data_IF_907147700546
#
_entry.id   IF_907147700546
#
_cell.length_a   1.000
_cell.length_b   1.000
_cell.length_c   1.000
_cell.angle_alpha   90.00
_cell.angle_beta   90.00
_cell.angle_gamma   90.00
#
_symmetry.space_group_name_H-M   'P 1'
#
loop_
_entity.id
_entity.type
_entity.pdbx_description
1 polymer ?
#
# COMPACT_ATOMS: atom_id res chain seq x y z
N UNK A 1 21.53 17.08 7.41
CA UNK A 1 23.50 16.22 7.82
C UNK A 1 22.80 14.86 7.66
N UNK A 2 22.26 14.05 6.21
CA UNK A 2 22.06 12.55 6.74
C UNK A 2 23.51 12.02 6.62
N UNK A 3 24.17 11.72 7.60
CA UNK A 3 25.06 10.50 7.88
C UNK A 3 24.79 9.27 6.91
N UNK A 4 25.43 9.08 6.11
CA UNK A 4 25.59 8.03 4.74
C UNK A 4 26.13 6.88 5.99
N UNK A 5 25.23 5.97 5.99
CA UNK A 5 26.00 4.86 6.67
C UNK A 5 26.78 3.70 5.21
N UNK A 6 27.72 4.19 4.89
CA UNK A 6 28.74 2.94 3.95
C UNK A 6 28.45 1.67 4.46
N UNK A 7 28.43 0.86 3.95
CA UNK A 7 28.35 -0.65 3.68
C UNK A 7 29.72 -0.76 3.71
N UNK A 8 30.68 -1.17 4.22
CA UNK A 8 32.25 -1.29 3.66
C UNK A 8 31.48 -3.02 3.93
N UNK A 9 32.30 -3.57 2.37
CA UNK A 9 31.56 -4.99 2.18
C UNK A 9 33.52 -5.77 2.20
N UNK A 10 33.81 -5.89 3.46
CA UNK A 10 35.22 -6.31 3.22
C UNK A 10 34.96 -8.06 2.72
N UNK A 11 35.74 -8.22 1.95
CA UNK A 11 35.61 -9.61 0.84
C UNK A 11 37.25 -10.26 2.38
N UNK A 12 36.50 -11.32 2.69
CA UNK A 12 37.81 -12.34 2.87
C UNK A 12 37.37 -13.41 2.46
N UNK A 13 38.36 -13.80 1.79
CA UNK A 13 38.60 -15.44 1.03
C UNK A 13 39.26 -16.40 2.37
N UNK A 14 38.73 -17.75 2.04
CA UNK A 14 39.44 -18.95 2.22
C UNK A 14 39.81 -19.38 3.35
N UNK A 15 39.57 -20.41 4.53
CA UNK A 15 39.69 -21.19 5.19
C UNK A 15 39.18 -22.80 5.84
N UNK A 16 39.25 -23.80 4.91
CA UNK A 16 38.78 -25.16 5.05
C UNK A 16 39.75 -25.28 5.94
N UNK A 17 38.70 -25.82 7.35
CA UNK A 17 39.41 -26.88 8.39
C UNK A 17 37.87 -27.72 9.15
N UNK A 18 38.34 -28.95 8.71
CA UNK A 18 37.62 -29.97 9.38
C UNK A 18 38.08 -30.27 10.49
N UNK A 19 37.19 -30.14 11.66
CA UNK A 19 37.37 -31.14 12.66
C UNK A 19 35.96 -31.58 13.28
N UNK A 20 36.11 -32.71 12.97
CA UNK A 20 35.27 -34.31 13.81
C UNK A 20 35.03 -33.79 14.88
N UNK A 21 34.06 -33.77 16.06
CA UNK A 21 34.10 -33.97 17.19
C UNK A 21 32.22 -34.66 17.61
N UNK A 22 32.50 -35.53 18.27
CA UNK A 22 31.32 -36.56 18.62
C UNK A 22 30.16 -36.07 19.39
N UNK A 23 28.80 -36.60 19.30
CA UNK A 23 28.27 -37.30 20.39
C UNK A 23 27.08 -36.35 21.35
N UNK A 24 25.73 -36.38 20.81
CA UNK A 24 24.72 -36.57 21.64
C UNK A 24 24.04 -36.67 21.06
N UNK A 25 23.21 -38.34 21.60
CA UNK A 25 21.83 -38.63 21.05
C UNK A 25 20.77 -38.29 21.83
N UNK A 26 19.63 -37.58 21.56
CA UNK A 26 18.35 -37.20 22.07
C UNK A 26 17.37 -37.67 21.06
N UNK A 27 16.74 -38.67 21.57
CA UNK A 27 15.23 -39.78 21.61
C UNK A 27 14.71 -39.04 20.07
N UNK A 28 14.74 -40.08 18.92
CA UNK A 28 13.61 -39.66 17.85
C UNK A 28 12.68 -40.01 18.19
N UNK A 29 11.35 -38.78 17.87
CA UNK A 29 10.00 -39.16 18.04
C UNK A 29 9.26 -39.61 16.20
N UNK A 30 8.48 -40.92 16.12
CA UNK A 30 9.04 -41.54 15.01
C UNK A 30 7.45 -40.94 14.59
N UNK A 31 6.68 -39.49 14.58
CA UNK A 31 5.44 -39.52 13.91
C UNK A 31 5.43 -37.90 13.40
N UNK A 32 6.81 -37.78 12.45
CA UNK A 32 6.57 -36.91 11.82
C UNK A 32 6.47 -37.02 10.65
N UNK A 33 5.45 -36.83 10.03
CA UNK A 33 5.40 -36.92 8.34
C UNK A 33 5.87 -35.91 7.56
N UNK A 34 6.51 -37.06 6.17
CA UNK A 34 7.18 -36.72 5.40
C UNK A 34 6.17 -35.13 4.50
N UNK A 35 6.41 -33.93 5.00
CA UNK A 35 6.09 -33.19 3.94
C UNK A 35 6.67 -32.68 3.09
N UNK A 36 7.20 -33.05 2.09
CA UNK A 36 8.41 -32.42 1.29
C UNK A 36 7.61 -31.03 0.69
N UNK A 37 7.96 -30.35 1.96
CA UNK A 37 8.31 -28.53 1.48
C UNK A 37 9.60 -28.26 0.06
N UNK A 38 8.91 -28.27 -1.17
CA UNK A 38 9.72 -27.71 -2.36
C UNK A 38 9.74 -26.25 -1.63
N UNK A 39 10.84 -25.98 -1.37
CA UNK A 39 11.35 -24.31 -1.10
C UNK A 39 10.89 -23.94 -2.87
N UNK A 40 9.84 -23.31 -3.57
CA UNK A 40 10.01 -22.81 -4.57
C UNK A 40 10.96 -21.93 -4.39
N UNK A 41 12.10 -21.22 -4.73
CA UNK A 41 12.53 -19.85 -4.62
C UNK A 41 11.97 -18.98 -5.82
N UNK A 42 10.97 -18.34 -4.72
CA UNK A 42 10.21 -17.30 -4.63
C UNK A 42 11.45 -15.94 -6.55
N UNK A 43 10.68 -15.85 -6.93
CA UNK A 43 11.73 -15.19 -7.89
C UNK A 43 11.50 -13.41 -7.06
N UNK A 44 12.86 -13.13 -6.93
CA UNK A 44 12.97 -11.90 -6.89
C UNK A 44 11.93 -10.98 -7.18
N UNK A 45 11.08 -10.59 -6.01
CA UNK A 45 10.41 -9.71 -6.22
C UNK A 45 10.02 -8.21 -7.09
N UNK A 46 11.94 -8.07 -7.09
CA UNK A 46 12.00 -6.80 -7.20
C UNK A 46 13.01 -6.53 -8.30
N UNK A 47 12.10 -6.19 -9.18
CA UNK A 47 13.16 -5.34 -10.37
C UNK A 47 12.62 -4.05 -10.33
N UNK A 48 13.54 -3.37 -9.19
CA UNK A 48 13.43 -2.03 -9.20
C UNK A 48 14.65 -1.03 -9.41
N UNK A 49 14.63 -0.33 -10.27
CA UNK A 49 15.49 0.44 -10.59
C UNK A 49 15.83 1.67 -9.31
N UNK A 50 16.30 0.94 -8.26
CA UNK A 50 16.68 1.95 -7.51
C UNK A 50 17.73 3.14 -7.30
N UNK A 51 17.51 4.59 -7.55
CA UNK A 51 18.82 5.28 -7.54
C UNK A 51 18.72 6.57 -6.64
N UNK A 52 20.57 6.52 -5.98
CA UNK A 52 20.31 7.51 -4.82
C UNK A 52 20.15 8.56 -5.47
N UNK A 53 19.51 9.61 -4.77
CA UNK A 53 19.40 11.10 -5.26
C UNK A 53 20.14 11.75 -6.27
N UNK A 54 21.51 11.41 -5.89
CA UNK A 54 22.60 12.04 -6.44
C UNK A 54 23.14 11.86 -7.81
N UNK A 55 22.55 10.60 -8.27
CA UNK A 55 22.33 9.81 -9.78
C UNK A 55 20.85 10.30 -10.47
N UNK A 56 20.11 11.13 -9.73
CA UNK A 56 18.91 11.57 -10.41
C UNK A 56 19.07 12.91 -11.17
N UNK A 57 18.83 13.42 -12.10
CA UNK A 57 18.86 14.41 -12.98
C UNK A 57 17.85 15.86 -12.44
N UNK A 58 18.46 16.75 -12.19
CA UNK A 58 17.55 17.62 -11.84
C UNK A 58 17.14 18.47 -12.80
N UNK A 59 15.62 18.57 -12.49
CA UNK A 59 14.58 19.80 -13.25
C UNK A 59 14.23 18.86 -14.30
N UNK A 60 13.02 19.39 -15.35
CA UNK A 60 12.22 18.11 -16.10
C UNK A 60 10.86 17.89 -15.27
N UNK A 61 10.32 17.56 -16.72
CA UNK A 61 8.79 16.60 -15.94
C UNK A 61 8.73 15.15 -16.24
N UNK A 62 7.87 14.56 -15.52
CA UNK A 62 7.14 13.37 -15.11
C UNK A 62 6.08 13.75 -15.74
N UNK A 63 5.04 12.33 -16.46
CA UNK A 63 3.90 12.77 -17.31
C UNK A 63 3.88 11.15 -16.25
N UNK A 64 2.34 11.09 -15.77
CA UNK A 64 1.93 9.67 -15.32
C UNK A 64 0.59 9.91 -16.23
N UNK A 65 -0.39 8.46 -16.37
CA UNK A 65 -1.95 8.34 -16.19
C UNK A 65 -2.25 8.29 -15.48
N UNK A 66 -3.33 8.87 -15.19
CA UNK A 66 -5.13 8.52 -14.37
C UNK A 66 -5.88 7.94 -14.94
N UNK A 67 -6.99 7.66 -14.23
CA UNK A 67 -8.30 6.89 -15.05
C UNK A 67 -9.25 8.07 -14.63
N UNK A 68 -8.64 9.09 -14.08
CA UNK A 68 -9.69 9.94 -13.62
C UNK A 68 -9.44 11.15 -12.89
N UNK A 69 -9.65 12.57 -13.58
CA UNK A 69 -9.20 13.79 -12.68
C UNK A 69 -10.28 13.88 -11.00
N UNK A 70 -9.30 14.10 -10.04
CA UNK A 70 -10.24 14.20 -8.83
C UNK A 70 -11.08 15.39 -8.88
N UNK A 71 -12.47 14.78 -8.15
CA UNK A 71 -13.75 15.71 -7.78
C UNK A 71 -13.73 16.28 -6.96
N UNK A 72 -12.89 15.89 -5.65
CA UNK A 72 -12.54 15.88 -4.65
C UNK A 72 -11.03 16.01 -4.18
N UNK A 73 -10.57 16.85 -2.94
CA UNK A 73 -9.12 16.72 -2.53
C UNK A 73 -9.22 15.98 -1.35
N UNK A 74 -10.17 15.28 -0.66
CA UNK A 74 -10.29 15.01 0.17
C UNK A 74 -9.92 13.30 0.15
N UNK A 75 -8.93 12.56 0.24
CA UNK A 75 -8.78 11.12 -0.43
C UNK A 75 -9.72 10.28 1.22
N UNK A 76 -10.29 10.68 1.91
CA UNK A 76 -10.95 10.24 3.26
C UNK A 76 -12.76 9.98 3.14
N UNK A 77 -12.94 11.77 2.19
CA UNK A 77 -14.14 11.22 1.94
C UNK A 77 -14.49 10.24 0.86
N UNK A 78 -15.68 9.96 1.08
CA UNK A 78 -16.47 8.42 -0.07
C UNK A 78 -16.21 8.84 -1.36
N UNK A 79 -16.26 9.63 -1.69
CA UNK A 79 -15.98 10.31 -3.29
C UNK A 79 -14.62 10.63 -3.74
N UNK A 80 -13.97 10.65 -2.61
CA UNK A 80 -12.11 10.64 -3.40
C UNK A 80 -11.54 9.34 -2.92
N UNK A 81 -11.81 8.41 -2.67
CA UNK A 81 -11.29 6.62 -2.07
C UNK A 81 -10.91 6.15 -3.95
N UNK A 82 -10.60 7.07 -4.41
CA UNK A 82 -10.06 6.96 -5.69
C UNK A 82 -8.33 6.22 -5.55
N UNK A 83 -7.70 5.09 -6.31
CA UNK A 83 -6.38 4.81 -6.18
C UNK A 83 -5.70 6.14 -6.52
N UNK A 84 -5.85 6.74 -7.75
CA UNK A 84 -5.43 7.95 -8.45
C UNK A 84 -4.93 9.36 -7.35
N UNK A 85 -6.04 9.79 -6.66
CA UNK A 85 -6.03 10.42 -5.67
C UNK A 85 -5.09 9.87 -4.77
N UNK A 86 -5.18 8.44 -3.83
CA UNK A 86 -5.10 8.39 -2.48
C UNK A 86 -3.75 7.91 -2.45
N UNK A 87 -3.48 7.33 -3.39
CA UNK A 87 -1.94 6.60 -3.34
C UNK A 87 -0.78 7.39 -4.49
N UNK A 88 -1.24 7.87 -5.84
CA UNK A 88 -0.61 8.72 -6.76
C UNK A 88 -0.69 10.05 -6.28
N UNK A 89 -1.47 11.13 -6.06
CA UNK A 89 -1.67 12.36 -6.40
C UNK A 89 -1.11 12.91 -4.82
N UNK A 90 -1.33 12.24 -4.06
CA UNK A 90 -1.21 12.68 -2.65
C UNK A 90 0.29 12.12 -2.18
N UNK A 91 0.59 11.19 -2.72
CA UNK A 91 2.11 11.08 -2.48
C UNK A 91 3.08 12.34 -2.16
N UNK A 92 2.44 13.41 -3.85
CA UNK A 92 3.22 14.76 -3.65
C UNK A 92 2.76 15.28 -3.44
N UNK A 93 1.27 15.85 -2.81
CA UNK A 93 0.84 16.94 -2.27
C UNK A 93 0.46 16.53 -0.61
N UNK A 94 0.56 15.33 0.10
CA UNK A 94 0.04 15.26 0.95
C UNK A 94 0.93 14.96 1.86
N UNK A 95 0.20 15.13 3.40
CA UNK A 95 1.19 14.56 4.41
C UNK A 95 1.26 12.90 4.66
N UNK A 96 2.47 12.53 4.39
CA UNK A 96 2.39 10.84 4.42
C UNK A 96 3.57 10.89 5.34
N UNK A 97 2.81 9.94 7.29
CA UNK A 97 3.87 9.56 8.01
C UNK A 97 4.76 8.40 7.29
N UNK A 98 4.45 7.10 6.28
CA UNK A 98 5.07 6.29 6.52
C UNK A 98 5.46 6.08 5.16
N UNK A 99 6.87 5.61 4.37
CA UNK A 99 6.91 4.91 2.73
C UNK A 99 7.06 3.84 3.11
N UNK A 100 6.51 2.97 2.25
CA UNK A 100 6.48 1.64 1.89
C UNK A 100 7.61 0.87 1.17
N UNK A 101 8.22 0.17 2.18
CA UNK A 101 9.50 -0.07 2.21
C UNK A 101 9.39 -1.06 0.56
N UNK A 102 10.20 -1.67 0.37
CA UNK A 102 10.65 -3.16 -1.03
C UNK A 102 9.94 -4.34 -0.52
N UNK A 103 9.76 -4.50 0.60
CA UNK A 103 9.90 -5.72 1.42
C UNK A 103 7.99 -5.34 1.58
N UNK A 104 7.47 -4.38 1.61
CA UNK A 104 5.85 -4.01 2.01
C UNK A 104 6.10 -3.78 3.44
N UNK A 105 7.00 -3.07 3.94
CA UNK A 105 6.68 -2.88 5.06
C UNK A 105 7.05 -1.32 5.30
N UNK A 106 6.00 -0.79 6.32
CA UNK A 106 6.01 0.60 6.53
C UNK A 106 7.00 1.26 7.47
N UNK A 107 8.27 2.26 6.76
CA UNK A 107 8.75 2.90 7.42
C UNK A 107 8.43 4.73 7.77
N UNK A 108 9.23 5.16 8.98
CA UNK A 108 8.41 6.43 9.19
C UNK A 108 9.15 7.15 7.81
N UNK A 109 8.74 8.13 7.03
CA UNK A 109 8.78 9.35 6.64
C UNK A 109 9.26 10.02 7.28
N UNK A 110 10.63 10.33 8.06
CA UNK A 110 11.13 11.46 8.25
C UNK A 110 10.58 13.17 8.30
N UNK A 111 10.71 13.35 6.80
CA UNK A 111 9.93 14.71 6.81
C UNK A 111 9.12 14.40 7.90
N UNK A 112 7.70 13.96 7.57
CA UNK A 112 6.31 13.79 8.82
C UNK A 112 6.96 13.45 10.15
N UNK A 113 6.77 12.07 10.34
CA UNK A 113 7.17 11.36 11.36
C UNK A 113 8.93 11.27 11.79
N UNK A 114 9.26 11.40 12.69
CA UNK A 114 10.80 11.08 12.95
C UNK A 114 10.49 9.55 14.15
N UNK A 115 9.86 9.33 14.31
CA UNK A 115 9.35 7.92 15.12
C UNK A 115 8.61 7.89 16.12
N UNK A 116 8.63 6.56 16.29
CA UNK A 116 7.35 6.10 17.30
C UNK A 116 7.49 5.21 18.50
N UNK A 117 6.49 4.92 19.32
CA UNK A 117 6.62 4.16 20.29
C UNK A 117 5.36 3.35 20.32
N UNK A 118 5.62 1.79 20.41
CA UNK A 118 4.31 1.20 20.33
C UNK A 118 4.46 0.62 22.40
N UNK A 119 3.44 0.94 23.03
CA UNK A 119 3.09 -0.01 24.07
C UNK A 119 1.59 -0.97 24.63
N UNK A 120 1.72 -1.60 24.89
CA UNK A 120 0.92 -2.28 25.94
C UNK A 120 0.33 -1.96 27.02
N UNK A 121 -0.36 -1.04 27.75
CA UNK A 121 -1.16 -0.64 29.24
C UNK A 121 -2.33 -1.39 29.14
N UNK A 122 -2.43 -2.45 30.17
CA UNK A 122 -3.90 -2.70 30.85
C UNK A 122 -4.48 -3.09 29.52
N UNK A 123 -4.24 -4.60 28.59
CA UNK A 123 -4.63 -4.56 26.93
C UNK A 123 -5.11 -3.55 26.23
N UNK A 124 -4.81 -2.35 26.05
CA UNK A 124 -4.82 -1.62 25.35
C UNK A 124 -3.48 -1.16 24.75
N UNK A 125 -3.91 -1.13 23.31
CA UNK A 125 -2.13 -0.68 22.70
C UNK A 125 -1.86 0.96 22.89
N UNK A 126 -1.34 1.63 23.07
CA UNK A 126 -0.77 2.94 22.77
C UNK A 126 0.42 3.09 22.19
N UNK A 127 0.13 3.74 21.02
CA UNK A 127 1.24 4.30 19.94
C UNK A 127 1.04 6.32 20.38
N UNK A 128 2.69 6.10 20.31
CA UNK A 128 3.15 7.63 20.29
C UNK A 128 4.20 7.60 19.20
N UNK A 129 3.30 8.72 18.31
CA UNK A 129 4.08 9.63 17.70
C UNK A 129 4.66 10.42 17.57
N UNK A 130 6.36 10.39 17.30
CA UNK A 130 7.18 11.94 17.68
C UNK A 130 7.17 12.63 16.20
N UNK A 131 6.11 13.49 15.72
CA UNK A 131 6.52 14.66 14.37
C UNK A 131 7.28 15.12 14.19
N UNK A 132 7.95 15.71 12.97
CA UNK A 132 9.13 16.23 12.67
C UNK A 132 8.77 17.46 13.25
N UNK A 133 9.15 18.53 13.97
CA UNK A 133 8.76 19.91 14.53
C UNK A 133 9.10 20.88 13.54
N UNK A 134 9.60 20.48 12.08
CA UNK A 134 9.65 21.79 10.91
C UNK A 134 8.65 21.37 10.32
N UNK A 135 8.26 19.82 9.98
CA UNK A 135 6.85 19.69 9.64
C UNK A 135 5.60 20.84 9.53
N UNK A 136 5.22 21.59 8.31
CA UNK A 136 4.29 22.53 8.43
C UNK A 136 3.33 22.15 7.11
N UNK A 137 2.01 22.84 7.60
CA UNK A 137 1.04 23.28 6.24
C UNK A 137 1.45 23.83 5.62
N UNK A 138 1.01 24.23 4.23
CA UNK A 138 1.75 25.65 3.42
C UNK A 138 0.65 26.77 3.75
N UNK A 139 0.08 26.21 5.15
CA UNK A 139 -0.16 27.84 5.66
C UNK A 139 0.64 27.94 6.57
N UNK A 140 1.38 27.67 7.00
CA UNK A 140 2.69 28.09 7.84
C UNK A 140 3.01 27.27 9.14
N UNK A 141 1.51 27.17 9.41
CA UNK A 141 1.18 26.60 10.53
C UNK A 141 2.34 24.69 11.02
N UNK A 142 2.46 24.16 11.89
CA UNK A 142 3.06 23.27 12.22
C UNK A 142 2.14 22.01 12.13
N UNK A 143 2.59 21.13 11.78
CA UNK A 143 1.47 19.87 11.82
C UNK A 143 1.63 19.43 13.46
N UNK A 144 0.48 19.17 14.07
CA UNK A 144 0.45 18.71 15.35
C UNK A 144 -0.97 18.05 16.19
N UNK A 145 -0.65 17.56 16.93
CA UNK A 145 -1.73 16.21 17.45
C UNK A 145 -3.14 16.67 17.30
N UNK A 146 -3.34 17.75 17.14
CA UNK A 146 -4.99 18.66 16.93
C UNK A 146 -5.35 18.07 15.24
N UNK A 147 -4.18 17.89 14.31
CA UNK A 147 -4.60 17.64 12.99
C UNK A 147 -4.92 16.37 13.45
N UNK A 148 -4.07 15.67 13.97
CA UNK A 148 -4.77 14.16 14.02
C UNK A 148 -5.75 13.55 14.80
N UNK A 149 -5.95 14.42 16.11
CA UNK A 149 -7.62 14.41 16.56
C UNK A 149 -8.56 14.37 15.53
N UNK A 150 -8.53 15.76 14.84
CA UNK A 150 -9.84 16.31 14.18
C UNK A 150 -9.75 14.74 12.90
N UNK A 151 -8.73 14.47 12.42
CA UNK A 151 -8.84 13.52 11.27
C UNK A 151 -9.66 12.15 11.74
N UNK A 152 -8.76 11.46 13.19
CA UNK A 152 -9.73 10.41 14.42
C UNK A 152 -11.25 11.01 14.26
N UNK A 153 -11.61 12.22 14.44
CA UNK A 153 -13.00 12.48 14.91
C UNK A 153 -13.98 13.04 13.53
N UNK A 154 -13.53 12.76 12.64
CA UNK A 154 -14.21 13.21 10.98
C UNK A 154 -14.17 11.13 10.96
N UNK A 155 -13.46 10.67 11.12
CA UNK A 155 -13.06 9.22 10.56
C UNK A 155 -13.57 8.06 11.21
N UNK A 156 -13.86 7.96 12.74
CA UNK A 156 -14.08 7.34 13.55
C UNK A 156 -15.51 6.40 13.75
N UNK A 157 -16.69 7.00 12.77
CA UNK A 157 -17.89 6.58 12.74
C UNK A 157 -18.82 6.86 13.51
N UNK A 158 -18.51 8.33 14.65
CA UNK A 158 -19.19 8.44 15.79
C UNK A 158 -20.05 9.47 15.48
N UNK A 159 -19.92 10.38 14.30
CA UNK A 159 -21.24 11.27 13.33
C UNK A 159 -21.06 10.63 12.25
N UNK A 160 -22.21 10.47 12.20
CA UNK A 160 -22.90 10.33 10.14
C UNK A 160 -22.67 10.93 9.41
N UNK A 161 -22.93 12.80 9.96
CA UNK A 161 -23.06 13.51 9.03
C UNK A 161 -21.36 13.73 8.50
N UNK A 162 -20.46 12.96 8.83
CA UNK A 162 -18.85 13.16 7.71
C UNK A 162 -19.32 11.69 6.94
N UNK A 163 -19.11 12.33 5.89
CA UNK A 163 -19.22 11.34 4.84
C UNK A 163 -17.75 10.39 4.30
N UNK A 164 -17.68 9.66 5.46
CA UNK A 164 -16.22 9.12 5.05
C UNK A 164 -16.37 7.81 4.45
N UNK A 165 -15.18 7.01 3.78
CA UNK A 165 -15.01 6.48 3.07
C UNK A 165 -15.02 4.94 3.79
N UNK A 166 -14.08 5.05 4.86
CA UNK A 166 -14.15 4.09 6.08
C UNK A 166 -13.99 4.43 7.29
N UNK A 167 -14.67 3.60 7.94
CA UNK A 167 -13.66 3.86 9.94
C UNK A 167 -13.18 2.76 10.39
N UNK A 168 -12.24 2.00 9.21
CA UNK A 168 -11.95 0.88 9.69
C UNK A 168 -10.66 1.78 10.11
N UNK A 169 -9.88 0.79 11.22
CA UNK A 169 -8.81 1.62 12.34
C UNK A 169 -8.90 2.99 12.72
N UNK A 170 -9.59 3.86 12.84
CA UNK A 170 -10.45 4.82 13.07
C UNK A 170 -11.12 4.46 14.60
N UNK A 171 -11.98 3.33 14.13
CA UNK A 171 -13.54 3.09 15.17
C UNK A 171 -12.67 2.30 15.72
N UNK A 172 -11.23 1.63 15.95
CA UNK A 172 -10.35 0.86 16.78
C UNK A 172 -10.38 1.92 18.28
N UNK A 173 -9.96 3.08 18.12
CA UNK A 173 -9.40 4.30 18.62
C UNK A 173 -10.05 4.53 19.69
N UNK A 174 -9.23 4.83 20.87
CA UNK A 174 -10.72 5.20 22.15
C UNK A 174 -10.09 6.51 22.29
N UNK A 175 -8.79 7.05 22.23
CA UNK A 175 -8.42 8.72 22.24
C UNK A 175 -7.64 8.92 21.59
N UNK A 176 -7.29 10.30 20.76
CA UNK A 176 -6.07 11.00 20.51
C UNK A 176 -5.73 12.00 21.38
N UNK A 177 -4.44 12.50 22.17
CA UNK A 177 -4.17 13.43 22.86
C UNK A 177 -2.65 13.78 22.23
N UNK A 178 -2.79 14.96 23.04
CA UNK A 178 -1.05 15.56 23.26
C UNK A 178 -0.51 15.02 24.27
N UNK A 179 1.18 14.71 23.49
CA UNK A 179 1.85 13.67 24.54
C UNK A 179 3.06 15.30 24.94
N UNK A 180 4.13 14.84 25.18
CA UNK A 180 4.72 16.15 26.22
C UNK A 180 5.07 17.44 25.40
N UNK A 181 4.90 17.36 24.19
CA UNK A 181 4.74 18.47 23.26
C UNK A 181 3.49 18.23 22.15
N UNK A 182 3.51 19.30 21.79
CA UNK A 182 1.98 19.33 20.78
C UNK A 182 2.45 18.79 19.45
N UNK A 183 3.75 18.45 18.93
CA UNK A 183 4.26 17.47 17.91
C UNK A 183 4.31 16.09 18.57
N UNK A 184 3.93 15.79 19.67
CA UNK A 184 3.90 14.03 20.15
C UNK A 184 2.11 14.02 20.49
N UNK A 185 1.80 12.92 19.57
CA UNK A 185 0.52 12.29 19.27
C UNK A 185 0.47 11.27 20.32
N UNK A 186 -0.20 11.31 21.33
CA UNK A 186 -0.45 9.69 21.79
C UNK A 186 -2.30 9.03 21.65
N UNK A 187 -1.93 8.04 20.56
CA UNK A 187 -3.24 7.31 20.52
C UNK A 187 -3.39 6.12 21.24
N UNK A 188 -4.22 5.69 22.06
CA UNK A 188 -4.74 4.81 22.75
C UNK A 188 -5.71 3.82 22.11
N UNK A 189 -5.77 2.70 21.78
CA UNK A 189 -6.91 1.72 20.86
C UNK A 189 -7.48 1.37 21.95
N UNK A 190 -8.30 0.65 21.88
CA UNK A 190 -9.77 0.22 22.80
C UNK A 190 -8.92 -1.41 22.90
N UNK A 191 -8.35 -2.03 21.99
CA UNK A 191 -7.39 -3.56 22.45
C UNK A 191 -6.31 -3.32 21.45
N UNK A 192 -5.30 -4.16 20.67
CA UNK A 192 -4.00 -4.22 20.43
C UNK A 192 -5.00 -4.78 19.35
N UNK A 193 -4.12 -3.47 18.01
CA UNK A 193 -4.74 -2.81 16.98
C UNK A 193 -3.23 -3.58 15.91
N UNK A 194 -2.48 -4.30 15.74
CA UNK A 194 -1.46 -4.80 14.71
C UNK A 194 -1.66 -3.00 13.51
N UNK A 195 -2.41 -3.30 12.89
CA UNK A 195 -2.69 -2.84 11.76
C UNK A 195 -2.92 -1.27 11.77
N UNK A 196 -2.46 -0.64 12.77
CA UNK A 196 -2.34 0.51 13.24
C UNK A 196 -1.51 1.71 11.83
N UNK A 197 -0.42 1.51 11.44
CA UNK A 197 0.35 2.22 10.88
C UNK A 197 -0.49 2.72 8.99
N UNK A 198 -1.26 1.22 9.00
CA UNK A 198 -2.20 1.63 7.76
C UNK A 198 -3.23 3.13 8.38
N UNK A 199 -3.97 2.98 9.65
CA UNK A 199 -4.61 3.76 9.98
C UNK A 199 -4.60 5.15 9.70
N UNK A 200 -2.96 5.43 10.07
CA UNK A 200 -2.12 6.43 9.98
C UNK A 200 -1.19 6.74 9.11
N UNK A 201 -1.48 6.54 7.87
CA UNK A 201 -0.60 6.64 6.63
C UNK A 201 -0.33 8.30 6.45
N UNK A 202 -1.61 8.63 6.46
CA UNK A 202 -1.54 10.50 6.46
C UNK A 202 -2.16 10.72 7.61
N UNK A 203 -2.41 12.03 7.27
CA UNK A 203 -2.74 13.14 8.27
C UNK A 203 -3.41 14.18 7.19
N UNK A 204 -4.56 14.75 7.93
CA UNK A 204 -5.42 15.45 7.00
C UNK A 204 -5.37 17.25 8.02
N UNK A 205 -5.19 18.51 7.75
CA UNK A 205 -5.28 19.39 8.31
C UNK A 205 -6.49 19.58 9.04
N UNK A 206 -6.50 20.04 10.86
CA UNK A 206 -7.99 20.36 11.59
C UNK A 206 -8.82 21.09 10.72
N UNK A 207 -8.31 22.42 9.92
CA UNK A 207 -9.37 23.50 8.90
C UNK A 207 -10.14 22.69 7.77
N UNK A 208 -9.75 21.29 7.48
CA UNK A 208 -10.30 21.05 6.91
C UNK A 208 -11.13 19.50 6.70
N UNK A 209 -11.15 19.03 7.97
CA UNK A 209 -11.48 18.13 8.42
C UNK A 209 -12.22 18.13 10.10
N UNK A 210 -12.50 19.22 10.47
CA UNK A 210 -12.66 19.55 11.96
C UNK A 210 -14.10 19.85 11.90
N UNK A 211 -15.15 20.06 10.44
CA UNK A 211 -16.52 19.99 10.57
C UNK A 211 -16.93 19.51 9.41
N UNK A 212 -17.70 18.58 9.60
CA UNK A 212 -19.01 17.86 8.78
C UNK A 212 -18.95 18.54 7.21
N UNK A 213 -18.93 20.11 7.57
CA UNK A 213 -19.23 20.82 6.21
C UNK A 213 -17.72 21.14 5.49
N UNK A 214 -17.00 21.01 6.11
CA UNK A 214 -15.68 21.18 5.72
C UNK A 214 -14.81 20.17 5.06
N UNK A 215 -15.50 19.14 6.04
CA UNK A 215 -14.95 17.42 5.23
C UNK A 215 -15.50 17.20 4.12
N UNK A 216 -16.87 17.58 4.29
CA UNK A 216 -17.83 16.85 2.85
C UNK A 216 -17.64 17.89 1.73
N UNK A 217 -17.50 18.92 1.87
CA UNK A 217 -17.70 20.26 0.71
C UNK A 217 -16.51 21.21 0.29
N UNK A 218 -15.63 21.33 1.56
CA UNK A 218 -14.43 22.19 1.39
C UNK A 218 -13.03 21.76 0.95
N UNK A 219 -13.18 20.55 -0.36
CA UNK A 219 -12.44 19.99 -0.81
C UNK A 219 -12.89 19.99 -1.94
N UNK A 220 -13.78 20.56 -2.79
CA UNK A 220 -14.17 20.16 -3.94
C UNK A 220 -13.22 21.52 -4.56
N UNK A 221 -12.47 22.31 -4.11
CA UNK A 221 -11.20 23.21 -4.93
C UNK A 221 -9.70 22.48 -4.12
N UNK A 222 -8.58 22.83 -4.61
CA UNK A 222 -7.91 22.16 -4.32
C UNK A 222 -7.74 23.97 -3.58
N UNK A 223 -6.66 23.65 -2.26
CA UNK A 223 -6.93 24.97 -0.97
C UNK A 223 -5.80 24.55 -0.97
N UNK A 224 -4.78 25.44 -1.29
CA UNK A 224 -3.08 25.12 -1.22
C UNK A 224 -2.59 24.95 0.32
N UNK A 225 -2.97 25.89 0.83
CA UNK A 225 -3.03 26.05 2.84
C UNK A 225 -3.28 24.46 3.17
N UNK A 226 -3.43 24.05 2.33
CA UNK A 226 -4.78 22.46 3.27
C UNK A 226 -3.80 21.41 3.19
N UNK A 227 -2.72 21.46 2.24
CA UNK A 227 -1.71 20.13 2.11
C UNK A 227 -0.22 20.70 2.11
N UNK A 228 0.69 19.94 1.70
CA UNK A 228 2.23 19.92 2.45
C UNK A 228 3.22 19.51 1.55
N UNK A 229 3.20 18.71 0.96
CA UNK A 229 3.74 17.82 -0.10
C UNK A 229 5.03 18.55 -0.60
N UNK A 230 6.07 18.04 -1.59
CA UNK A 230 7.50 18.50 -2.27
C UNK A 230 6.91 19.45 -3.14
N UNK A 231 5.44 18.74 -3.69
CA UNK A 231 4.82 19.52 -4.97
C UNK A 231 3.08 20.31 -4.46
N UNK A 232 2.86 21.21 -5.17
CA UNK A 232 1.65 22.06 -5.09
C UNK A 232 1.23 22.07 -6.63
N UNK A 233 -0.42 21.61 -6.50
CA UNK A 233 -1.19 22.18 -7.88
C UNK A 233 -0.92 23.25 -8.52
N UNK A 234 -0.17 23.42 -9.80
CA UNK A 234 -0.23 24.55 -10.92
C UNK A 234 -1.43 25.05 -11.21
N UNK A 235 -1.76 23.88 -12.50
CA UNK A 235 -2.87 24.00 -12.86
C UNK A 235 -3.95 22.64 -12.86
N UNK A 236 -4.81 23.27 -13.75
CA UNK A 236 -5.83 21.78 -13.96
C UNK A 236 -6.13 22.45 -15.49
N UNK A 237 -5.82 21.61 -16.98
CA UNK A 237 -6.30 21.74 -18.22
C UNK A 237 -8.00 20.84 -18.19
N UNK A 238 -8.74 21.44 -18.58
CA UNK A 238 -9.88 20.81 -18.44
C UNK A 238 -10.54 20.17 -20.15
N UNK A 239 -9.53 20.97 -20.81
CA UNK A 239 -9.63 20.41 -22.50
C UNK A 239 -8.97 18.96 -22.72
N UNK A 240 -7.29 18.82 -22.26
CA UNK A 240 -6.72 18.02 -22.10
C UNK A 240 -6.86 16.81 -20.96
N UNK A 241 -7.67 17.20 -19.89
CA UNK A 241 -7.89 16.45 -18.88
C UNK A 241 -6.69 16.24 -18.15
N UNK A 242 -5.79 17.08 -17.97
CA UNK A 242 -4.65 17.06 -17.72
C UNK A 242 -3.99 18.16 -16.13
N UNK A 243 -3.72 17.52 -15.39
CA UNK A 243 -3.42 18.09 -13.83
C UNK A 243 -2.12 18.34 -13.73
N UNK A 244 -1.67 19.48 -13.41
CA UNK A 244 -0.31 19.93 -13.27
C UNK A 244 0.50 20.39 -12.18
N UNK A 245 1.27 20.21 -11.86
CA UNK A 245 1.74 20.14 -10.20
C UNK A 245 3.11 20.80 -10.76
N UNK A 246 3.69 21.59 -9.77
CA UNK A 246 4.85 22.32 -9.56
C UNK A 246 5.46 21.80 -8.57
N UNK A 247 6.86 22.38 -8.18
CA UNK A 247 7.45 22.55 -7.10
C UNK A 247 6.91 23.34 -6.00
N UNK A 248 6.92 23.04 -4.73
CA UNK A 248 6.20 23.56 -3.73
C UNK A 248 7.15 24.33 -3.00
N UNK A 249 7.10 25.86 -2.82
CA UNK A 249 8.07 27.04 -2.52
C UNK A 249 7.69 27.17 -0.99
N UNK A 250 6.63 26.68 -0.53
CA UNK A 250 6.82 26.69 0.84
C UNK A 250 7.22 25.08 1.65
N UNK A 251 7.61 23.92 0.51
CA UNK A 251 8.53 22.48 0.79
C UNK A 251 9.54 23.21 2.06
N UNK A 252 9.71 22.78 3.46
CA UNK A 252 10.57 22.84 4.05
C UNK A 252 11.80 21.22 4.17
N UNK A 253 11.42 20.28 3.52
CA UNK A 253 12.37 19.17 2.96
C UNK A 253 13.47 20.13 2.44
N UNK A 254 13.39 18.40 1.59
CA UNK A 254 14.54 18.96 0.69
C UNK A 254 14.09 19.39 -0.87
N UNK A 255 14.46 20.17 -1.23
CA UNK A 255 14.00 20.41 -2.48
C UNK A 255 13.78 19.37 -3.59
N UNK A 256 12.70 19.16 -4.08
CA UNK A 256 12.12 17.96 -4.94
C UNK A 256 13.21 18.03 -6.18
N UNK A 257 13.74 17.43 -6.92
CA UNK A 257 14.47 16.90 -8.50
C UNK A 257 13.67 17.38 -9.23
N UNK A 258 12.28 16.85 -9.58
CA UNK A 258 11.52 17.82 -10.71
C UNK A 258 10.71 18.87 -11.06
N UNK A 259 10.95 19.61 -11.92
CA UNK A 259 10.60 20.75 -11.64
C UNK A 259 8.79 20.83 -11.72
N UNK A 260 8.39 19.99 -12.38
CA UNK A 260 7.16 19.55 -12.88
C UNK A 260 6.20 18.10 -13.06
N UNK A 261 4.74 17.54 -12.13
CA UNK A 261 4.67 16.35 -12.44
C UNK A 261 3.32 16.49 -13.14
N UNK A 262 2.79 16.01 -13.99
CA UNK A 262 1.48 16.16 -14.64
C UNK A 262 0.96 14.73 -14.50
N UNK A 263 -0.65 14.44 -14.71
CA UNK A 263 -1.27 13.20 -14.49
C UNK A 263 -2.69 13.79 -15.85
N UNK A 264 -2.43 12.88 -16.66
CA UNK A 264 -3.42 12.86 -17.70
C UNK A 264 -4.55 11.69 -17.73
N UNK A 265 -5.80 12.28 -17.58
CA UNK A 265 -6.98 11.40 -17.21
C UNK A 265 -7.32 10.66 -18.54
N UNK A 266 -7.14 9.39 -18.20
CA UNK A 266 -6.98 8.11 -19.62
C UNK A 266 -7.90 7.31 -19.59
N UNK A 267 -8.47 6.48 -20.53
CA UNK A 267 -9.03 4.64 -20.86
C UNK A 267 -7.60 4.29 -20.14
N UNK A 268 -7.79 3.04 -19.54
CA UNK A 268 -7.20 2.15 -18.85
C UNK A 268 -6.31 0.98 -20.31
N UNK A 269 -7.01 0.86 -20.97
CA UNK A 269 -7.08 0.09 -22.32
C UNK A 269 -6.11 0.94 -22.95
N UNK A 270 -6.06 2.48 -22.56
CA UNK A 270 -5.21 3.29 -24.10
C UNK A 270 -3.47 4.09 -23.52
N UNK A 271 -3.10 3.80 -22.12
CA UNK A 271 -2.36 3.83 -21.26
C UNK A 271 -1.34 3.44 -21.71
N UNK A 272 -0.85 2.12 -22.26
CA UNK A 272 0.27 1.41 -22.82
C UNK A 272 0.44 2.00 -23.93
N UNK A 273 -0.58 2.21 -24.88
CA UNK A 273 -0.23 2.89 -26.12
C UNK A 273 0.11 4.67 -26.04
N UNK A 274 -0.09 5.01 -25.00
CA UNK A 274 0.04 6.50 -24.74
C UNK A 274 1.67 6.81 -24.29
N UNK A 275 1.95 5.49 -23.36
CA UNK A 275 3.47 5.20 -23.54
C UNK A 275 4.30 4.85 -24.05
N UNK A 276 4.04 3.88 -25.26
CA UNK A 276 4.46 3.57 -26.63
C UNK A 276 4.55 5.19 -27.30
N UNK A 277 4.02 5.55 -27.70
CA UNK A 277 3.80 6.92 -28.47
C UNK A 277 4.51 8.18 -27.56
N UNK A 278 5.34 7.62 -26.51
CA UNK A 278 6.06 8.87 -25.62
C UNK A 278 4.90 10.28 -25.20
N UNK A 279 4.11 10.00 -25.18
CA UNK A 279 2.65 10.69 -24.45
C UNK A 279 2.37 11.00 -22.96
N UNK A 280 3.10 9.65 -22.58
CA UNK A 280 3.74 9.54 -20.87
C UNK A 280 4.99 9.00 -20.26
N UNK A 281 5.25 9.22 -19.36
CA UNK A 281 6.25 8.63 -18.98
C UNK A 281 6.47 7.04 -17.74
N UNK A 282 5.10 7.07 -17.11
CA UNK A 282 5.31 6.08 -16.38
C UNK A 282 3.66 5.04 -16.85
N UNK A 283 3.57 3.98 -16.85
CA UNK A 283 2.67 3.22 -16.90
C UNK A 283 2.41 2.22 -15.38
N UNK A 284 1.92 2.47 -14.12
CA UNK A 284 2.02 1.61 -13.29
C UNK A 284 1.32 0.48 -13.47
N UNK A 285 0.57 -0.02 -14.06
CA UNK A 285 -0.18 -1.34 -14.03
C UNK A 285 -0.24 -2.25 -15.48
N UNK A 286 0.75 -3.19 -16.16
CA UNK A 286 0.66 -3.41 -17.10
C UNK A 286 0.21 -5.24 -16.82
N UNK A 287 -1.08 -5.47 -16.88
CA UNK A 287 -1.65 -6.73 -16.36
C UNK A 287 -2.61 -7.16 -17.50
N UNK A 288 -2.63 -7.06 -18.90
CA UNK A 288 -2.76 -7.44 -20.20
C UNK A 288 -1.44 -7.78 -21.02
N UNK A 289 -1.58 -9.10 -21.71
CA UNK A 289 -0.52 -9.35 -23.28
C UNK A 289 -0.57 -8.10 -24.10
N UNK A 290 -1.75 -7.44 -24.61
CA UNK A 290 -1.57 -6.70 -25.08
C UNK A 290 -1.54 -5.15 -24.72
N UNK A 291 -1.51 -4.81 -23.14
CA UNK A 291 -0.72 -3.77 -22.61
C UNK A 291 0.92 -3.89 -23.13
N UNK A 292 1.11 -4.62 -22.56
CA UNK A 292 2.48 -5.92 -22.32
C UNK A 292 3.30 -5.51 -23.94
N UNK A 293 2.46 -6.11 -24.74
CA UNK A 293 2.81 -6.22 -26.30
C UNK A 293 2.74 -4.56 -26.91
N UNK A 294 2.21 -3.70 -26.36
CA UNK A 294 2.28 -1.79 -26.68
C UNK A 294 3.03 -1.19 -25.81
N UNK A 295 3.61 -1.89 -24.64
CA UNK A 295 4.26 -0.88 -24.19
C UNK A 295 5.67 -1.42 -24.16
N UNK A 296 6.28 -2.74 -24.87
CA UNK A 296 7.59 -3.14 -25.29
C UNK A 296 7.66 -2.17 -26.57
N UNK A 297 6.92 -1.41 -27.51
CA UNK A 297 7.04 -0.84 -28.74
C UNK A 297 8.34 0.73 -28.08
N UNK A 298 7.77 1.09 -27.21
CA UNK A 298 9.04 1.81 -26.55
C UNK A 298 9.80 1.85 -26.90
N UNK A 299 11.15 2.47 -27.53
CA UNK A 299 12.45 2.06 -28.04
C UNK A 299 13.44 2.79 -26.52
N UNK A 300 12.76 3.17 -26.04
CA UNK A 300 13.39 3.99 -24.87
C UNK A 300 12.66 3.74 -23.63
N UNK A 301 12.12 2.80 -23.44
CA UNK A 301 11.46 2.55 -22.71
C UNK A 301 12.28 1.36 -21.74
N UNK A 302 11.53 0.81 -20.28
CA UNK A 302 11.94 0.05 -19.84
C UNK A 302 10.85 -0.55 -19.28
N UNK A 303 10.48 -2.01 -19.59
CA UNK A 303 9.48 -2.90 -18.44
C UNK A 303 10.09 -3.58 -17.44
N UNK A 304 9.55 -3.19 -16.02
CA UNK A 304 10.53 -4.01 -14.75
C UNK A 304 8.88 -4.38 -14.24
N UNK A 305 9.57 -5.52 -13.28
CA UNK A 305 8.40 -6.04 -12.96
C UNK A 305 9.03 -6.52 -11.30
N UNK A 306 7.70 -5.98 -10.39
CA UNK A 306 7.89 -6.10 -9.12
C UNK A 306 6.65 -7.01 -8.58
N UNK A 307 7.00 -7.17 -7.15
CA UNK A 307 5.84 -7.58 -6.91
C UNK A 307 5.06 -6.59 -5.95
N UNK A 308 3.63 -7.00 -5.82
CA UNK A 308 2.96 -5.82 -5.38
C UNK A 308 2.18 -6.77 -4.11
N UNK A 309 1.54 -5.47 -3.19
CA UNK A 309 0.92 -5.88 -1.99
C UNK A 309 -0.63 -5.84 -2.12
N UNK A 310 -0.94 -6.01 -3.95
CA UNK A 310 -2.10 -6.15 -4.25
C UNK A 310 -2.57 -7.13 -4.60
N UNK A 311 -3.87 -7.82 -4.85
CA UNK A 311 -4.38 -9.57 -4.92
C UNK A 311 -5.87 -9.28 -4.96
N UNK A 312 -5.91 -10.29 -6.15
CA UNK A 312 -7.24 -10.89 -6.42
C UNK A 312 -8.06 -11.40 -5.52
N UNK A 313 -9.30 -11.70 -5.33
CA UNK A 313 -9.83 -12.36 -4.36
C UNK A 313 -11.43 -12.30 -4.64
N UNK A 314 -11.96 -14.09 -3.92
CA UNK A 314 -13.69 -13.63 -4.11
C UNK A 314 -14.16 -13.25 -3.04
N UNK A 315 -14.64 -12.50 -3.17
CA UNK A 315 -15.53 -12.05 -1.51
C UNK A 315 -16.75 -13.27 -1.42
N UNK A 316 -17.12 -14.08 -0.48
CA UNK A 316 -18.01 -14.87 0.05
C UNK A 316 -18.90 -14.09 0.76
N UNK A 317 -20.64 -13.28 0.48
CA UNK A 317 -20.96 -13.00 1.41
C UNK A 317 -21.77 -14.01 2.54
N UNK A 318 -20.99 -14.22 3.51
CA UNK A 318 -21.40 -15.05 4.49
C UNK A 318 -22.49 -14.96 5.34
N UNK A 319 -23.37 -13.68 5.05
CA UNK A 319 -24.45 -13.24 5.77
C UNK A 319 -25.59 -13.77 4.62
N UNK A 320 -25.73 -14.52 3.64
CA UNK A 320 -27.07 -13.80 2.57
C UNK A 320 -26.94 -15.52 2.09
N UNK A 321 -27.97 -15.77 1.61
CA UNK A 321 -28.38 -17.18 0.85
C UNK A 321 -27.68 -18.66 1.28
N UNK A 322 -27.32 -19.05 0.25
CA UNK A 322 -26.28 -20.37 0.57
C UNK A 322 -25.02 -20.12 1.15
N UNK A 323 -24.18 -19.05 0.73
CA UNK A 323 -23.59 -18.73 1.47
C UNK A 323 -23.15 -18.90 2.79
N UNK A 324 -24.10 -18.94 4.23
CA UNK A 324 -24.52 -18.68 5.33
C UNK A 324 -23.86 -19.71 5.55
N UNK A 325 -24.00 -21.42 4.59
CA UNK A 325 -23.21 -22.62 5.22
C UNK A 325 -21.66 -22.50 4.76
N UNK A 326 -21.02 -22.26 6.30
CA UNK A 326 -19.52 -22.37 6.16
C UNK A 326 -18.96 -23.96 4.69
N UNK A 327 -19.67 -24.96 4.94
CA UNK A 327 -19.79 -25.71 4.10
C UNK A 327 -19.72 -25.50 2.60
N UNK A 328 -20.99 -24.83 2.69
CA UNK A 328 -21.14 -24.69 1.17
C UNK A 328 -19.12 -23.59 0.42
N UNK A 329 -19.12 -22.63 1.39
CA UNK A 329 -18.23 -21.65 1.13
C UNK A 329 -17.36 -22.22 0.71
N UNK A 330 -16.79 -23.09 1.77
CA UNK A 330 -15.54 -24.39 1.60
C UNK A 330 -15.36 -24.99 0.48
N UNK A 331 -16.96 -25.74 -0.07
CA UNK A 331 -16.66 -26.64 -0.81
C UNK A 331 -16.38 -25.86 -2.20
N UNK A 332 -16.75 -24.38 -2.93
CA UNK A 332 -16.77 -23.51 -3.54
C UNK A 332 -14.90 -23.48 -3.43
N UNK A 333 -14.73 -22.82 -2.57
CA UNK A 333 -13.08 -22.73 -2.25
C UNK A 333 -12.22 -24.13 -3.14
N UNK A 334 -12.83 -25.14 -2.72
CA UNK A 334 -12.17 -26.60 -3.18
C UNK A 334 -12.34 -26.84 -4.88
N UNK A 335 -13.88 -26.06 -5.43
CA UNK A 335 -14.04 -26.17 -6.57
C UNK A 335 -13.42 -25.44 -7.74
N UNK A 336 -12.73 -23.90 -7.38
CA UNK A 336 -12.08 -22.89 -7.65
C UNK A 336 -10.75 -23.58 -8.43
N UNK A 337 -10.87 -23.75 -9.69
CA UNK A 337 -8.69 -23.97 -10.11
C UNK A 337 -8.49 -22.61 -9.99
N UNK A 338 -7.56 -22.22 -8.64
CA UNK A 338 -6.80 -21.09 -8.66
C UNK A 338 -5.74 -20.99 -9.70
N UNK A 339 -4.88 -21.93 -10.14
CA UNK A 339 -4.07 -21.94 -10.83
C UNK A 339 -4.59 -21.27 -12.16
N UNK A 340 -5.40 -22.52 -12.78
CA UNK A 340 -5.82 -22.22 -14.25
C UNK A 340 -6.32 -21.02 -14.57
N UNK A 341 -6.71 -20.02 -13.31
CA UNK A 341 -7.50 -18.73 -13.32
C UNK A 341 -6.00 -18.01 -13.79
N UNK A 342 -5.30 -18.05 -12.60
CA UNK A 342 -4.06 -17.61 -12.90
C UNK A 342 -3.41 -17.50 -13.84
N UNK A 343 -3.29 -18.80 -14.22
CA UNK A 343 -2.84 -18.99 -15.88
C UNK A 343 -3.23 -18.07 -17.02
N UNK A 344 -4.99 -18.09 -16.84
CA UNK A 344 -5.51 -17.15 -17.75
C UNK A 344 -4.91 -16.15 -17.92
N UNK A 345 -5.27 -15.18 -16.68
CA UNK A 345 -4.94 -13.75 -16.57
C UNK A 345 -3.92 -13.66 -16.94
N UNK A 346 -2.89 -14.44 -16.51
CA UNK A 346 -1.07 -13.78 -16.68
C UNK A 346 -1.19 -14.29 -18.16
N UNK A 347 -1.57 -15.11 -18.91
CA UNK A 347 -1.82 -15.51 -20.18
C UNK A 347 -0.60 -13.82 -21.47
N UNK A 348 0.60 -14.16 -21.40
CA UNK A 348 1.56 -13.62 -22.26
C UNK A 348 1.96 -12.52 -22.08
N UNK A 349 2.13 -12.55 -20.42
CA UNK A 349 2.82 -11.84 -19.73
C UNK A 349 4.25 -12.44 -19.21
N UNK A 350 5.06 -12.21 -18.80
CA UNK A 350 6.60 -12.77 -18.47
C UNK A 350 6.35 -13.35 -17.17
N UNK A 351 5.69 -13.48 -16.70
CA UNK A 351 5.17 -14.18 -15.33
C UNK A 351 4.57 -15.71 -14.37
N UNK A 352 5.37 -16.68 -14.51
CA UNK A 352 4.89 -17.61 -13.93
C UNK A 352 3.58 -17.58 -13.00
N UNK A 353 2.87 -17.83 -13.36
CA UNK A 353 1.51 -18.31 -12.88
C UNK A 353 1.70 -18.84 -10.95
N UNK A 354 2.35 -20.29 -11.04
CA UNK A 354 2.53 -20.58 -10.37
C UNK A 354 3.23 -19.77 -8.59
N UNK A 355 4.07 -18.95 -9.50
CA UNK A 355 4.62 -18.03 -8.06
C UNK A 355 4.32 -17.03 -7.69
N UNK A 356 2.82 -16.88 -7.81
CA UNK A 356 2.06 -15.45 -7.78
C UNK A 356 0.64 -16.31 -6.97
N UNK A 357 0.66 -17.33 -6.42
CA UNK A 357 -0.09 -18.22 -6.32
C UNK A 357 -0.23 -17.57 -4.60
N UNK A 358 -1.37 -17.06 -3.87
CA UNK A 358 -1.17 -16.46 -2.55
C UNK A 358 -2.10 -17.51 -1.96
N UNK A 359 -1.13 -17.95 -0.73
CA UNK A 359 -2.13 -18.92 0.51
C UNK A 359 -1.85 -18.17 1.78
N UNK A 360 -1.77 -16.55 1.71
CA UNK A 360 -2.08 -16.22 3.07
C UNK A 360 -2.71 -14.50 3.15
N UNK A 361 -3.68 -14.52 3.87
CA UNK A 361 -4.44 -12.84 3.76
C UNK A 361 -3.74 -12.01 4.20
N UNK A 362 -2.80 -11.89 4.77
CA UNK A 362 -2.38 -10.83 5.48
C UNK A 362 -0.27 -10.34 5.27
N UNK A 363 0.43 -11.46 4.57
CA UNK A 363 1.46 -11.06 3.94
C UNK A 363 1.64 -11.90 2.24
N UNK A 364 2.38 -11.24 1.73
CA UNK A 364 2.30 -11.69 0.64
C UNK A 364 3.70 -12.96 0.00
N UNK A 365 3.27 -13.57 -0.82
CA UNK A 365 5.36 -14.41 -0.49
C UNK A 365 6.48 -13.32 -1.05
N UNK A 366 7.17 -13.77 0.23
CA UNK A 366 8.47 -13.18 0.31
C UNK A 366 8.56 -11.65 0.85
N UNK A 367 7.20 -11.62 1.44
CA UNK A 367 7.20 -11.25 2.87
C UNK A 367 7.76 -11.86 4.46
N UNK A 368 8.11 -10.83 5.38
CA UNK A 368 8.48 -11.91 6.61
C UNK A 368 7.62 -12.39 7.28
N UNK A 369 7.34 -13.23 7.65
CA UNK A 369 6.03 -14.13 8.25
C UNK A 369 4.97 -14.29 7.51
N UNK A 370 5.15 -14.39 6.34
CA UNK A 370 4.53 -15.14 4.78
C UNK A 370 4.85 -16.38 5.46
N UNK A 371 3.47 -17.19 5.60
CA UNK A 371 3.26 -18.89 5.23
C UNK A 371 1.82 -19.34 4.92
N UNK A 372 2.02 -20.10 3.77
CA UNK A 372 0.72 -20.60 3.13
C UNK A 372 0.06 -21.66 3.76
N UNK A 373 -1.45 -20.90 4.04
CA UNK A 373 -2.24 -21.86 4.66
C UNK A 373 -2.88 -22.14 4.04
N UNK A 374 -2.98 -21.79 2.45
CA UNK A 374 -4.19 -22.67 1.48
C UNK A 374 -4.30 -23.84 1.27
N UNK A 375 -3.73 -25.23 2.30
CA UNK A 375 -4.11 -26.52 2.51
C UNK A 375 -5.37 -26.73 2.59
N UNK A 376 -6.19 -26.09 3.18
CA UNK A 376 -7.80 -26.62 3.57
C UNK A 376 -8.42 -26.30 2.14
N UNK A 377 -8.03 -25.44 1.02
CA UNK A 377 -8.76 -24.94 -0.50
C UNK A 377 -7.86 -24.95 -1.48
N UNK A 378 -6.90 -26.14 -1.10
CA UNK A 378 -6.96 -26.90 -2.64
C UNK A 378 -7.79 -27.19 -3.54
N UNK A 379 -7.24 -27.06 -4.82
CA UNK A 379 -8.15 -27.63 -5.86
C UNK A 379 -8.31 -28.64 -6.01
N UNK A 380 -9.69 -29.13 -5.68
CA UNK A 380 -9.94 -30.61 -5.39
C UNK A 380 -11.88 -30.78 -5.80
N UNK A 381 -12.22 -30.57 -7.22
CA UNK A 381 -13.54 -30.93 -7.53
C UNK A 381 -14.27 -31.98 -7.06
N UNK A 382 -13.59 -32.81 -6.75
CA UNK A 382 -15.10 -34.00 -6.49
C UNK A 382 -15.36 -34.02 -4.67
N UNK A 383 -13.98 -33.82 -4.18
CA UNK A 383 -14.30 -33.37 -2.81
C UNK A 383 -15.45 -32.32 -2.46
N UNK A 384 -14.96 -30.84 -3.66
CA UNK A 384 -15.72 -29.70 -3.49
C UNK A 384 -17.24 -30.48 -3.75
N UNK A 385 -17.45 -31.30 -4.87
CA UNK A 385 -19.24 -31.76 -5.00
C UNK A 385 -19.58 -32.35 -3.98
N UNK A 386 -18.67 -33.68 -3.22
CA UNK A 386 -19.22 -34.37 -2.27
C UNK A 386 -19.43 -33.38 -0.39
N UNK A 387 -18.70 -32.15 -0.30
CA UNK A 387 -19.26 -30.96 0.32
C UNK A 387 -20.42 -30.65 -0.12
N UNK A 388 -20.64 -30.70 -1.16
CA UNK A 388 -21.82 -29.73 -1.66
C UNK A 388 -23.06 -30.44 -0.96
N UNK A 389 -23.09 -31.83 -1.71
CA UNK A 389 -24.02 -32.78 -1.61
C UNK A 389 -24.58 -33.33 0.13
N UNK A 390 -23.49 -33.26 1.11
CA UNK A 390 -23.51 -33.49 2.25
C UNK A 390 -24.43 -32.16 2.79
N UNK A 391 -23.47 -30.93 2.47
CA UNK A 391 -24.65 -29.97 2.61
C UNK A 391 -26.15 -29.64 2.20
N UNK A 392 -26.55 -30.24 1.33
CA UNK A 392 -27.93 -30.23 0.94
C UNK A 392 -28.11 -30.10 -0.78
N UNK A 393 -26.82 -29.41 -1.66
CA UNK A 393 -26.57 -28.86 -2.45
C UNK A 393 -26.59 -30.30 -3.56
N UNK A 394 -27.61 -31.07 -3.94
CA UNK A 394 -27.36 -32.28 -5.43
C UNK A 394 -27.66 -32.12 -6.33
N UNK A 395 -26.93 -32.09 -7.24
CA UNK A 395 -26.52 -31.83 -8.74
C UNK A 395 -27.58 -32.66 -9.37
#
# INVERSE_FOLDING_TARGET
MRKSVTATVAMLAVGSLALTGCGQKNQSNPNAGKGGGTTSKSAPLQDLNIKSRDEVKDGGTVRFSIETLPTTWNALHIDGTTVDLGTTIMGFVGANNFDIAEDGTPKPDTDYLQSYDVQTNGGKQVVTLHLNPKAKWNSGRTIDYTDYQATWKANNGANEDFKMASSDGFNQIESVKKGDKDTDVVITYKATYPDWTATWSSVMPKEGVGTPETFNNGWKQFKPEWFTGPFTLDRIDQAQKTLYLKRNPNWWGEKAKLDTVSFRAMDPATMSKAFANKEIDVVDDIITKDAYESARKRDDGELRQAGSTQWRHITFNAKSGPLQDKNVRQAIAKGLDRESIARSDLAGLPVDAASVMLGNHFFMPGQNGYTDNSGGSKYDPEAAKKQLDEAGWKS
#
